data_IF_915224675662
#
_entry.id   IF_915224675662
#
_cell.length_a   1.000
_cell.length_b   1.000
_cell.length_c   1.000
_cell.angle_alpha   90.00
_cell.angle_beta   90.00
_cell.angle_gamma   90.00
#
_symmetry.space_group_name_H-M   'P 1'
#
loop_
_entity.id
_entity.type
_entity.pdbx_description
1 polymer ?
#
# COMPACT_ATOMS: atom_id res chain seq x y z
N UNK A 1 7.88 18.03 24.52
CA UNK A 1 8.83 18.08 23.26
C UNK A 1 8.87 17.04 22.31
N UNK A 2 8.69 17.10 21.16
CA UNK A 2 8.40 16.46 20.08
C UNK A 2 9.53 15.19 19.77
N UNK A 3 9.09 13.94 20.05
CA UNK A 3 10.01 13.07 19.61
C UNK A 3 10.42 12.56 18.62
N UNK A 4 11.95 12.23 17.95
CA UNK A 4 11.73 11.55 16.81
C UNK A 4 12.11 9.87 17.04
N UNK A 5 11.42 9.75 16.11
CA UNK A 5 11.56 7.98 15.98
C UNK A 5 12.06 7.36 14.93
N UNK A 6 13.48 6.60 14.37
CA UNK A 6 13.76 5.77 13.62
C UNK A 6 13.37 4.42 13.46
N UNK A 7 12.24 3.86 12.86
CA UNK A 7 11.51 2.82 12.97
C UNK A 7 12.12 1.64 11.92
N UNK A 8 12.86 1.95 10.73
CA UNK A 8 13.51 1.05 10.24
C UNK A 8 14.69 2.18 9.28
N UNK A 9 16.05 1.58 9.81
CA UNK A 9 17.26 2.36 8.76
C UNK A 9 17.12 2.41 7.32
N UNK A 10 17.31 3.94 6.63
CA UNK A 10 16.98 4.28 5.35
C UNK A 10 15.57 4.65 4.97
N UNK A 11 14.33 4.69 5.92
CA UNK A 11 12.78 5.37 6.03
C UNK A 11 12.98 6.22 6.46
N UNK A 12 12.01 7.49 6.25
CA UNK A 12 12.01 8.40 6.48
C UNK A 12 11.42 8.64 8.05
N UNK A 13 12.07 9.39 9.13
CA UNK A 13 11.75 9.11 10.14
C UNK A 13 10.37 9.90 10.59
N UNK A 14 9.89 9.16 11.69
CA UNK A 14 8.51 9.61 12.54
C UNK A 14 9.12 10.94 12.86
N UNK A 15 8.71 11.79 13.01
CA UNK A 15 8.22 12.71 14.00
C UNK A 15 7.17 13.39 14.36
N UNK A 16 7.46 14.59 15.40
CA UNK A 16 6.41 15.30 16.09
C UNK A 16 5.37 14.10 16.78
N UNK A 17 6.00 13.18 17.38
CA UNK A 17 5.62 11.90 17.94
C UNK A 17 4.72 12.39 19.08
N UNK A 18 3.64 12.14 19.38
CA UNK A 18 3.12 12.68 20.86
C UNK A 18 2.47 11.18 21.12
N UNK A 19 3.00 10.50 22.43
CA UNK A 19 2.25 9.10 22.92
C UNK A 19 2.66 8.45 23.97
N UNK A 20 2.23 7.67 24.58
CA UNK A 20 2.60 7.27 26.46
C UNK A 20 3.32 5.71 26.12
N UNK A 21 4.41 5.86 26.62
CA UNK A 21 5.15 4.34 26.43
C UNK A 21 4.85 3.57 28.26
N UNK A 22 4.94 2.32 27.95
CA UNK A 22 5.14 2.22 29.56
C UNK A 22 5.59 0.53 29.33
N UNK A 23 6.10 0.73 30.24
CA UNK A 23 7.42 -1.21 30.66
C UNK A 23 6.92 -1.74 32.20
N UNK A 24 6.84 -2.66 32.01
CA UNK A 24 5.72 -3.65 33.01
C UNK A 24 6.56 -4.81 32.93
N UNK A 25 7.77 -4.89 33.69
CA UNK A 25 8.33 -6.32 34.27
C UNK A 25 8.79 -6.61 33.04
N UNK A 26 8.54 -7.77 32.14
CA UNK A 26 9.13 -8.10 30.76
C UNK A 26 8.15 -7.51 29.78
N UNK A 27 7.31 -6.49 29.45
CA UNK A 27 6.54 -6.48 28.86
C UNK A 27 6.85 -4.56 28.55
N UNK A 28 6.54 -4.68 26.70
CA UNK A 28 6.90 -2.88 26.87
C UNK A 28 5.11 -2.82 25.56
N UNK A 29 4.74 -1.61 26.14
CA UNK A 29 3.54 -1.02 25.09
C UNK A 29 3.92 0.52 24.89
N UNK A 30 3.51 0.84 23.71
CA UNK A 30 3.38 2.48 23.04
C UNK A 30 2.68 2.50 22.91
N UNK A 31 2.34 3.70 22.87
CA UNK A 31 0.87 4.55 22.23
C UNK A 31 0.97 5.43 21.57
N UNK A 32 0.89 6.04 20.33
CA UNK A 32 1.43 7.04 19.49
C UNK A 32 -0.27 7.81 19.18
N UNK A 33 -0.32 9.09 19.50
CA UNK A 33 -1.79 9.74 19.38
C UNK A 33 -1.58 10.46 18.24
N UNK A 34 -0.33 11.08 17.60
CA UNK A 34 -0.07 11.88 16.39
C UNK A 34 1.24 11.70 16.22
N UNK A 35 1.83 11.83 14.30
CA UNK A 35 2.95 11.64 14.33
C UNK A 35 2.78 12.12 12.76
N UNK A 36 4.18 12.46 12.27
CA UNK A 36 4.07 12.54 10.97
C UNK A 36 5.61 11.64 10.16
N UNK A 37 5.40 10.83 9.14
CA UNK A 37 6.25 10.22 8.28
C UNK A 37 6.40 11.75 7.16
N UNK A 38 7.52 12.45 6.66
CA UNK A 38 7.55 13.47 6.01
C UNK A 38 6.17 14.93 6.40
N UNK A 39 5.34 14.20 5.34
CA UNK A 39 3.69 15.17 5.15
C UNK A 39 2.70 14.00 5.29
N UNK A 40 3.30 12.86 5.86
CA UNK A 40 1.87 11.61 6.03
C UNK A 40 1.86 11.76 7.24
N UNK A 41 0.10 11.91 7.57
CA UNK A 41 -0.02 12.10 9.24
C UNK A 41 -0.37 10.66 10.08
N UNK A 42 0.16 10.08 10.64
CA UNK A 42 0.21 9.07 11.59
C UNK A 42 -0.69 9.21 12.78
N UNK A 43 -2.40 9.00 12.35
CA UNK A 43 -3.32 9.44 13.77
C UNK A 43 -3.54 8.56 14.59
N UNK A 44 -2.79 7.27 14.68
CA UNK A 44 -2.60 6.34 15.82
C UNK A 44 -1.27 5.44 15.38
N UNK A 45 -0.71 5.34 16.62
CA UNK A 45 0.62 3.80 16.70
C UNK A 45 0.77 3.22 17.44
N UNK A 46 0.86 2.24 17.80
CA UNK A 46 0.86 0.89 18.89
C UNK A 46 2.07 0.57 18.43
N UNK A 47 2.89 0.11 19.44
CA UNK A 47 4.03 -0.77 19.79
C UNK A 47 3.39 -1.54 20.56
N UNK A 48 3.78 -2.88 20.52
CA UNK A 48 3.43 -3.81 21.90
C UNK A 48 4.58 -5.27 21.85
N UNK A 49 5.48 -5.04 22.62
CA UNK A 49 6.31 -6.18 23.28
C UNK A 49 5.66 -7.39 24.21
N UNK A 50 5.04 -7.98 24.58
CA UNK A 50 4.47 -8.76 25.45
C UNK A 50 5.50 -9.68 26.37
N UNK A 51 6.51 -9.92 25.46
CA UNK A 51 7.74 -10.82 25.85
C UNK A 51 8.97 -9.72 26.07
N UNK A 52 9.59 -9.19 26.35
CA UNK A 52 11.07 -8.40 26.06
C UNK A 52 12.09 -9.99 26.16
N UNK A 53 12.10 -10.70 27.17
CA UNK A 53 12.90 -12.08 27.65
C UNK A 53 12.59 -13.32 27.55
N UNK A 54 12.54 -14.37 27.20
CA UNK A 54 13.84 -14.43 25.45
C UNK A 54 13.95 -13.47 24.45
N UNK A 55 14.92 -13.15 23.91
CA UNK A 55 14.41 -12.67 22.71
C UNK A 55 13.96 -13.60 21.53
N UNK A 56 13.50 -12.90 20.51
CA UNK A 56 12.34 -13.50 19.76
C UNK A 56 11.40 -13.69 19.77
N UNK A 57 10.06 -13.03 20.48
CA UNK A 57 8.93 -13.08 20.70
C UNK A 57 8.33 -12.34 20.02
N UNK A 58 7.09 -12.47 19.46
CA UNK A 58 6.46 -11.56 18.37
C UNK A 58 6.72 -10.19 19.39
N UNK A 59 6.50 -8.70 18.66
CA UNK A 59 6.54 -7.43 18.42
C UNK A 59 5.41 -7.29 17.62
N UNK A 60 4.54 -6.62 17.68
CA UNK A 60 3.27 -6.07 17.10
C UNK A 60 3.52 -4.11 17.28
N UNK A 61 3.12 -4.03 15.88
CA UNK A 61 3.16 -2.72 15.59
C UNK A 61 1.79 -2.53 14.95
N UNK A 62 0.88 -1.37 14.77
CA UNK A 62 -0.22 -0.84 14.49
C UNK A 62 -0.40 0.66 14.43
N UNK A 63 -0.84 0.73 13.10
CA UNK A 63 -0.75 1.93 12.86
C UNK A 63 -2.16 2.56 11.69
N UNK A 64 -1.96 3.60 11.96
CA UNK A 64 -3.58 4.77 10.62
C UNK A 64 -2.93 6.03 10.47
N UNK A 65 -2.84 5.81 9.50
CA UNK A 65 -1.95 6.71 8.19
C UNK A 65 -2.90 7.45 7.35
N UNK A 66 -2.83 8.87 7.13
CA UNK A 66 -3.65 9.68 5.97
C UNK A 66 -2.55 10.47 5.52
N UNK A 67 -2.61 10.98 4.31
CA UNK A 67 -1.78 11.65 3.36
C UNK A 67 -2.15 11.80 1.84
N UNK A 68 -1.54 12.54 1.09
CA UNK A 68 -1.16 12.36 -0.08
C UNK A 68 -0.79 11.24 -0.97
N UNK A 69 -1.34 10.76 -1.75
CA UNK A 69 -1.23 9.07 -2.03
C UNK A 69 0.47 8.98 -2.69
N UNK A 70 0.82 9.67 -3.18
CA UNK A 70 2.31 9.95 -3.95
C UNK A 70 3.45 10.21 -2.96
N UNK A 71 2.94 10.74 -1.47
CA UNK A 71 3.81 10.69 -0.44
C UNK A 71 3.86 9.20 0.26
N UNK A 72 2.55 8.87 0.50
CA UNK A 72 2.53 7.23 1.02
C UNK A 72 3.62 6.57 0.28
N UNK A 73 3.46 6.48 -0.86
CA UNK A 73 4.22 5.85 -1.89
C UNK A 73 5.73 5.85 -2.48
N UNK A 74 6.03 7.33 -1.70
CA UNK A 74 7.67 7.36 -1.94
C UNK A 74 8.14 6.88 -0.27
N UNK A 75 7.46 6.85 0.69
CA UNK A 75 8.04 6.30 2.06
C UNK A 75 8.12 4.61 1.90
N UNK A 76 6.82 4.23 1.14
CA UNK A 76 6.78 2.56 0.69
C UNK A 76 8.20 2.38 0.07
N UNK A 77 8.44 3.17 -1.04
CA UNK A 77 9.65 2.85 -2.25
C UNK A 77 11.16 2.95 -1.46
N UNK A 78 10.83 3.16 0.04
CA UNK A 78 12.69 3.31 0.72
C UNK A 78 12.91 1.71 1.06
N UNK A 79 13.98 1.95 1.22
CA UNK A 79 14.45 0.94 1.70
C UNK A 79 14.48 0.52 3.07
N UNK A 80 13.64 -0.60 3.96
CA UNK A 80 14.01 -2.11 2.99
C UNK A 80 12.98 -2.37 2.19
N UNK A 81 11.65 -1.51 2.42
CA UNK A 81 10.68 -2.01 1.61
C UNK A 81 10.27 -2.04 0.03
N UNK A 82 10.71 -1.17 -0.68
CA UNK A 82 11.21 -0.78 -2.05
C UNK A 82 9.66 -1.48 -2.91
N UNK A 83 8.88 -1.26 -2.48
CA UNK A 83 7.91 -1.68 -2.96
C UNK A 83 7.26 -1.54 -4.82
N UNK A 84 8.31 0.02 -4.86
CA UNK A 84 8.39 0.19 -6.53
C UNK A 84 9.33 -0.80 -7.45
N UNK A 85 10.30 -0.92 -6.79
CA UNK A 85 11.48 -1.58 -7.15
C UNK A 85 11.68 -1.96 -8.61
N UNK A 86 10.64 -2.96 -8.69
CA UNK A 86 10.77 -3.73 -10.31
C UNK A 86 8.98 -2.92 -10.56
N UNK A 87 8.50 -2.19 -10.54
CA UNK A 87 7.09 -1.47 -11.28
C UNK A 87 7.22 -0.58 -12.14
N UNK A 88 8.82 -0.19 -12.59
CA UNK A 88 8.40 1.03 -13.49
C UNK A 88 8.09 1.88 -13.26
N UNK A 89 7.42 2.12 -12.17
CA UNK A 89 6.42 3.39 -11.56
C UNK A 89 7.49 3.81 -10.40
N UNK A 90 7.20 5.60 -10.37
CA UNK A 90 7.97 6.46 -9.38
C UNK A 90 6.96 6.75 -8.72
N UNK A 91 7.29 7.28 -7.60
CA UNK A 91 6.16 8.01 -6.42
C UNK A 91 5.55 8.83 -6.79
N UNK A 92 6.14 9.61 -7.65
CA UNK A 92 5.73 11.33 -8.47
C UNK A 92 4.47 10.96 -9.41
N UNK A 93 4.37 9.52 -9.84
CA UNK A 93 2.96 9.43 -10.84
C UNK A 93 2.13 9.34 -9.88
N UNK A 94 2.22 9.29 -8.44
CA UNK A 94 0.65 8.97 -7.69
C UNK A 94 0.37 10.55 -7.34
N UNK A 95 -0.98 10.43 -7.33
CA UNK A 95 -1.90 11.66 -6.81
C UNK A 95 -3.33 11.37 -6.19
N UNK A 96 -3.50 12.26 -5.48
CA UNK A 96 -5.08 11.96 -4.71
C UNK A 96 -4.57 11.56 -3.15
N UNK A 97 -5.86 11.42 -2.41
CA UNK A 97 -5.54 11.23 -0.87
C UNK A 97 -5.98 9.64 -0.72
N UNK A 98 -5.12 8.91 0.07
CA UNK A 98 -5.12 7.60 0.89
C UNK A 98 -5.36 7.75 2.04
N UNK A 99 -5.91 6.37 2.76
CA UNK A 99 -5.81 6.44 4.32
C UNK A 99 -5.56 5.03 4.63
N UNK A 100 -5.21 4.71 5.30
CA UNK A 100 -4.35 3.33 5.63
C UNK A 100 -4.45 3.05 6.95
N UNK A 101 -5.05 1.32 7.23
CA UNK A 101 -4.44 0.79 8.95
C UNK A 101 -4.15 -0.35 8.27
N UNK A 102 -3.13 -0.51 9.69
CA UNK A 102 -1.77 -1.65 8.91
C UNK A 102 -1.68 -2.11 10.45
N UNK A 103 -1.00 -3.37 10.47
CA UNK A 103 -0.86 -4.30 11.73
C UNK A 103 0.58 -5.03 10.80
N UNK A 104 1.91 -4.98 11.34
CA UNK A 104 2.74 -5.80 11.46
C UNK A 104 3.46 -6.41 12.80
N UNK A 105 3.66 -8.04 12.32
CA UNK A 105 4.47 -8.88 13.99
C UNK A 105 5.17 -9.11 12.84
N UNK A 106 6.71 -9.50 14.02
CA UNK A 106 7.76 -9.74 13.39
C UNK A 106 8.31 -10.20 14.88
N UNK A 107 9.22 -11.15 14.53
CA UNK A 107 10.13 -11.44 16.21
C UNK A 107 10.89 -10.60 16.39
N UNK A 108 10.88 -9.91 17.85
CA UNK A 108 11.91 -9.19 18.36
C UNK A 108 13.28 -9.60 18.18
N UNK A 109 13.81 -9.68 17.62
CA UNK A 109 15.23 -10.12 17.58
C UNK A 109 15.92 -8.50 16.46
N UNK A 110 17.15 -8.53 16.54
CA UNK A 110 17.78 -7.57 16.30
C UNK A 110 17.88 -7.86 14.21
N UNK A 111 17.79 -8.97 13.78
CA UNK A 111 18.01 -9.27 12.31
C UNK A 111 16.75 -10.41 12.77
N UNK A 112 15.49 -10.12 12.41
CA UNK A 112 14.05 -11.35 12.28
C UNK A 112 14.52 -11.53 10.67
N UNK A 113 14.42 -12.54 10.30
CA UNK A 113 13.97 -13.39 8.98
C UNK A 113 12.91 -12.81 8.51
N UNK A 114 12.65 -12.21 7.24
CA UNK A 114 11.74 -11.70 6.52
C UNK A 114 10.56 -12.35 6.42
N UNK A 115 10.47 -13.64 6.42
CA UNK A 115 9.85 -14.98 6.42
C UNK A 115 9.20 -15.05 7.54
N UNK A 116 9.60 -14.27 8.53
CA UNK A 116 8.78 -14.57 9.95
C UNK A 116 7.74 -13.16 10.20
N UNK A 117 7.90 -12.50 9.07
CA UNK A 117 6.96 -11.02 9.27
C UNK A 117 5.80 -11.49 8.75
N UNK A 118 4.78 -11.18 9.91
CA UNK A 118 3.42 -11.21 9.14
C UNK A 118 2.51 -9.87 9.32
N UNK A 119 2.00 -9.69 7.87
CA UNK A 119 1.53 -7.90 8.24
C UNK A 119 0.05 -8.39 7.20
N UNK A 120 -1.13 -7.41 7.96
CA UNK A 120 -1.96 -7.19 7.53
C UNK A 120 -2.03 -5.41 7.38
N UNK A 121 -3.49 -5.32 6.51
CA UNK A 121 -4.23 -3.85 6.37
C UNK A 121 -4.51 -3.82 5.43
N UNK A 122 -5.37 -2.77 5.58
CA UNK A 122 -6.38 -1.74 4.80
C UNK A 122 -6.29 -0.58 4.55
N UNK A 123 -6.71 -0.28 2.96
CA UNK A 123 -6.00 1.18 2.72
C UNK A 123 -7.65 1.70 2.11
N UNK A 124 -8.27 3.28 2.32
CA UNK A 124 -8.54 3.63 1.18
C UNK A 124 -8.21 4.46 0.74
N UNK A 125 -8.64 5.06 -0.58
CA UNK A 125 -8.18 5.67 -1.70
C UNK A 125 -9.26 7.00 -2.46
N UNK A 126 -9.20 7.93 -2.20
CA UNK A 126 -9.89 8.76 -3.28
C UNK A 126 -9.37 9.79 -4.19
N UNK A 127 -9.88 10.07 -5.37
CA UNK A 127 -9.30 10.55 -6.44
C UNK A 127 -8.00 10.46 -7.17
N UNK A 128 -7.74 9.11 -6.75
CA UNK A 128 -6.14 8.62 -6.91
C UNK A 128 -6.10 8.77 -8.60
N UNK A 129 -4.97 9.69 -8.72
CA UNK A 129 -4.15 9.48 -9.98
C UNK A 129 -3.13 8.19 -10.19
N UNK A 130 -2.89 7.66 -11.57
CA UNK A 130 -1.29 7.38 -11.93
C UNK A 130 -1.12 7.33 -13.29
N UNK A 131 -0.15 8.74 -13.36
CA UNK A 131 0.11 8.92 -14.77
C UNK A 131 0.83 7.79 -15.20
N UNK A 132 0.82 7.28 -16.38
CA UNK A 132 1.66 6.94 -16.95
C UNK A 132 1.13 5.40 -17.11
N UNK A 133 0.12 4.48 -16.46
CA UNK A 133 0.29 3.55 -16.12
C UNK A 133 0.04 2.43 -17.09
N UNK A 134 -0.17 3.01 -18.50
CA UNK A 134 -0.62 2.06 -19.33
C UNK A 134 -0.04 2.82 -20.92
N UNK A 135 1.23 3.16 -20.56
CA UNK A 135 2.12 4.07 -21.64
C UNK A 135 1.64 5.53 -21.89
N UNK A 136 0.86 5.76 -22.50
CA UNK A 136 0.52 7.36 -22.49
C UNK A 136 -0.46 7.35 -21.81
N UNK A 137 -1.22 6.76 -21.65
CA UNK A 137 -2.39 6.85 -20.94
C UNK A 137 -2.61 6.71 -19.09
N UNK A 138 -3.12 8.23 -18.60
CA UNK A 138 -3.36 7.57 -17.24
C UNK A 138 -4.42 7.58 -16.57
N UNK A 139 -3.94 6.66 -15.47
CA UNK A 139 -5.65 6.59 -14.33
C UNK A 139 -5.74 7.88 -13.85
N UNK A 140 -7.07 8.07 -13.33
CA UNK A 140 -7.62 9.10 -12.53
C UNK A 140 -8.93 8.96 -12.41
N UNK A 141 -9.78 9.68 -10.83
CA UNK A 141 -9.90 9.83 -10.43
C UNK A 141 -10.53 8.45 -10.00
N UNK A 142 -9.58 7.79 -9.27
CA UNK A 142 -9.87 6.43 -8.28
C UNK A 142 -10.32 6.41 -7.25
N UNK A 143 -11.10 5.73 -7.22
CA UNK A 143 -11.56 5.32 -5.56
C UNK A 143 -12.39 4.29 -5.66
N UNK A 144 -11.53 3.90 -4.36
CA UNK A 144 -11.91 2.38 -3.62
C UNK A 144 -10.94 1.86 -2.65
N UNK A 145 -10.65 0.60 -2.64
CA UNK A 145 -9.87 -0.05 -1.06
C UNK A 145 -9.25 -1.13 -1.40
N UNK A 146 -8.23 -1.36 -0.83
CA UNK A 146 -6.94 -1.97 -0.60
C UNK A 146 -7.21 -3.15 0.19
N UNK A 147 -6.77 -4.28 0.33
CA UNK A 147 -6.60 -5.16 1.60
C UNK A 147 -5.21 -5.76 1.20
N UNK A 148 -3.98 -5.75 2.15
CA UNK A 148 -3.44 -6.79 2.23
C UNK A 148 -3.34 -7.68 3.11
N UNK A 149 -2.61 -8.95 2.90
CA UNK A 149 -2.25 -10.02 4.11
C UNK A 149 -0.82 -10.50 3.71
N UNK A 150 -0.01 -11.17 4.49
CA UNK A 150 1.15 -11.81 4.46
C UNK A 150 1.29 -12.46 2.91
N UNK A 151 0.47 -13.17 2.65
CA UNK A 151 0.44 -14.53 1.27
C UNK A 151 -0.51 -13.35 -0.14
N UNK A 152 -1.35 -12.60 0.41
CA UNK A 152 -2.37 -11.81 -0.84
C UNK A 152 -2.31 -10.37 -0.47
N UNK A 153 -3.05 -10.05 -1.86
CA UNK A 153 -3.35 -8.71 -1.90
C UNK A 153 -4.61 -8.18 -2.67
N UNK A 154 -5.49 -7.40 -2.31
CA UNK A 154 -7.05 -7.38 -3.20
C UNK A 154 -6.75 -5.89 -3.59
N UNK A 155 -7.29 -5.29 -4.27
CA UNK A 155 -7.74 -4.42 -4.65
C UNK A 155 -8.78 -4.02 -5.40
N UNK A 156 -9.86 -2.95 -5.10
CA UNK A 156 -11.31 -3.22 -5.72
C UNK A 156 -11.61 -1.42 -5.80
N UNK A 157 -12.37 -0.87 -7.01
CA UNK A 157 -12.24 0.36 -6.93
C UNK A 157 -13.01 0.95 -8.71
N UNK A 158 -12.67 2.15 -8.47
CA UNK A 158 -13.59 2.51 -9.74
C UNK A 158 -12.46 3.57 -10.10
N UNK A 159 -12.51 3.85 -11.28
CA UNK A 159 -11.31 4.59 -12.03
C UNK A 159 -12.17 5.41 -13.51
N UNK A 160 -10.93 6.07 -13.84
CA UNK A 160 -11.34 6.65 -15.73
C UNK A 160 -9.93 6.53 -16.02
N UNK A 161 -9.95 6.08 -17.01
CA UNK A 161 -8.66 5.42 -17.91
C UNK A 161 -9.14 6.75 -19.34
N UNK A 162 -7.99 7.35 -19.26
CA UNK A 162 -8.68 8.68 -20.84
C UNK A 162 -9.99 8.87 -20.10
N UNK A 163 -11.12 8.79 -20.99
CA UNK A 163 -12.12 8.95 -21.26
C UNK A 163 -13.25 7.91 -20.49
N UNK A 164 -12.47 7.01 -20.68
CA UNK A 164 -13.36 5.68 -20.12
C UNK A 164 -13.33 5.42 -18.47
N UNK A 165 -15.03 5.17 -17.85
CA UNK A 165 -14.66 4.86 -16.79
C UNK A 165 -14.62 3.29 -16.90
N UNK A 166 -13.72 3.05 -15.36
CA UNK A 166 -13.29 1.88 -15.71
C UNK A 166 -14.10 1.27 -13.99
N UNK A 167 -14.49 -0.14 -13.67
CA UNK A 167 -14.19 -0.77 -12.15
C UNK A 167 -13.04 -1.78 -12.58
N UNK A 168 -12.18 -2.12 -11.73
CA UNK A 168 -11.28 -2.35 -11.15
C UNK A 168 -11.49 -3.28 -10.20
N UNK A 169 -11.09 -5.12 -10.43
CA UNK A 169 -10.96 -6.04 -9.59
C UNK A 169 -9.14 -6.72 -9.52
N UNK A 170 -8.37 -5.98 -8.50
CA UNK A 170 -7.01 -6.92 -8.98
C UNK A 170 -7.35 -7.70 -7.79
N UNK A 171 -6.37 -9.20 -7.87
CA UNK A 171 -6.21 -10.46 -6.66
C UNK A 171 -4.66 -10.69 -6.73
N UNK A 172 -3.60 -10.44 -6.36
CA UNK A 172 -2.42 -10.62 -5.81
C UNK A 172 -1.96 -12.00 -5.30
N UNK A 173 -1.41 -12.98 -5.61
CA UNK A 173 -1.22 -13.95 -4.41
C UNK A 173 0.40 -14.23 -4.17
N UNK A 174 1.40 -13.83 -3.04
CA UNK A 174 2.90 -14.00 -3.54
C UNK A 174 3.15 -15.30 -3.28
N UNK A 175 2.69 -16.15 -2.83
CA UNK A 175 2.97 -17.43 -2.38
C UNK A 175 2.48 -18.66 -3.49
N UNK A 176 2.55 -20.02 -3.39
CA UNK A 176 1.92 -20.70 -3.65
C UNK A 176 2.36 -20.98 -5.57
N UNK A 177 1.87 -21.89 -6.05
CA UNK A 177 1.99 -22.44 -7.82
C UNK A 177 0.64 -21.86 -8.27
N UNK A 178 0.66 -21.66 -9.71
CA UNK A 178 -0.04 -21.06 -10.49
C UNK A 178 -0.28 -19.48 -11.03
N UNK A 179 -1.41 -19.33 -11.43
CA UNK A 179 -1.41 -17.81 -11.58
C UNK A 179 -1.67 -16.62 -10.53
N UNK A 180 -1.04 -16.09 -10.16
CA UNK A 180 -0.35 -15.16 -9.20
C UNK A 180 -1.12 -13.73 -9.05
N UNK A 181 -1.54 -13.07 -9.87
CA UNK A 181 -1.80 -12.30 -10.43
C UNK A 181 -3.72 -12.45 -11.38
N UNK A 182 -4.11 -11.82 -10.65
CA UNK A 182 -5.49 -11.61 -11.45
C UNK A 182 -6.11 -10.34 -11.82
N UNK A 183 -5.85 -9.61 -12.70
CA UNK A 183 -6.26 -8.17 -13.06
C UNK A 183 -7.69 -8.75 -13.77
N UNK A 184 -9.01 -7.97 -13.23
CA UNK A 184 -10.27 -7.65 -13.94
C UNK A 184 -10.24 -6.01 -14.20
N UNK A 185 -10.22 -5.72 -15.44
CA UNK A 185 -11.12 -4.55 -15.50
C UNK A 185 -12.59 -4.40 -16.40
N UNK A 186 -13.26 -3.73 -15.85
CA UNK A 186 -14.70 -4.03 -16.90
C UNK A 186 -14.76 -2.08 -17.11
N UNK A 187 -15.07 -1.75 -18.33
CA UNK A 187 -15.61 -0.43 -18.65
C UNK A 187 -16.51 -0.67 -19.65
N UNK A 188 -17.41 0.19 -20.67
CA UNK A 188 -18.09 0.30 -21.37
C UNK A 188 -17.39 0.57 -22.83
N UNK A 189 -16.57 0.25 -23.44
CA UNK A 189 -16.01 0.46 -24.91
C UNK A 189 -16.79 1.13 -25.83
N UNK A 190 -16.39 1.97 -26.16
CA UNK A 190 -17.14 3.08 -27.32
C UNK A 190 -15.90 2.72 -27.72
N UNK A 191 -16.16 3.47 -29.49
CA UNK A 191 -15.16 3.30 -30.57
C UNK A 191 -13.32 3.76 -30.25
N UNK A 192 -13.69 4.59 -29.22
CA UNK A 192 -12.48 5.37 -28.98
C UNK A 192 -11.55 4.53 -28.07
N UNK A 193 -12.13 3.36 -27.54
CA UNK A 193 -11.71 2.14 -26.17
C UNK A 193 -11.40 1.17 -26.92
N UNK A 194 -11.11 0.69 -28.21
CA UNK A 194 -10.67 -0.39 -29.49
C UNK A 194 -9.48 -0.91 -29.33
N UNK A 195 -8.23 0.33 -29.51
CA UNK A 195 -6.80 0.49 -29.57
C UNK A 195 -6.29 0.40 -28.25
N UNK A 196 -7.17 0.77 -27.29
CA UNK A 196 -6.57 1.16 -25.94
C UNK A 196 -6.27 -0.63 -24.99
N UNK A 197 -6.99 -1.35 -25.52
CA UNK A 197 -6.84 -2.80 -24.86
C UNK A 197 -6.29 -3.89 -25.76
N UNK A 198 -5.28 -3.29 -26.73
CA UNK A 198 -3.78 -4.03 -27.25
C UNK A 198 -4.90 -5.55 -27.53
N UNK A 199 -6.03 -5.48 -27.89
CA UNK A 199 -6.81 -6.62 -28.52
C UNK A 199 -6.65 -6.05 -29.70
N UNK A 200 -6.15 -7.19 -31.12
CA UNK A 200 -6.58 -6.44 -32.42
C UNK A 200 -8.03 -7.02 -32.64
N UNK A 201 -8.87 -5.27 -32.67
CA UNK A 201 -10.29 -5.44 -32.88
C UNK A 201 -10.16 -5.88 -34.24
N UNK A 202 -9.42 -6.39 -35.42
CA UNK A 202 -10.13 -6.63 -36.61
C UNK A 202 -10.18 -8.30 -36.76
N UNK A 203 -10.41 -9.22 -35.89
CA UNK A 203 -10.88 -10.13 -35.85
C UNK A 203 -12.35 -10.64 -35.51
N UNK A 204 -13.32 -9.69 -34.75
CA UNK A 204 -14.24 -9.84 -34.63
C UNK A 204 -15.98 -9.12 -34.90
N UNK A 205 -15.30 -8.38 -36.09
CA UNK A 205 -16.20 -7.19 -36.98
C UNK A 205 -15.86 -8.07 -38.48
N UNK A 206 -16.54 -9.40 -38.82
CA UNK A 206 -17.08 -9.94 -39.78
C UNK A 206 -18.98 -9.64 -39.90
N UNK A 207 -19.41 -9.13 -39.95
CA UNK A 207 -20.47 -9.17 -41.37
C UNK A 207 -22.26 -9.53 -40.39
N UNK A 208 -22.87 -8.60 -40.26
CA UNK A 208 -24.05 -8.40 -41.79
C UNK A 208 -25.01 -7.31 -41.59
N UNK A 209 -24.76 -6.40 -42.23
CA UNK A 209 -26.06 -5.39 -42.68
C UNK A 209 -27.51 -5.58 -41.95
#
# INVERSE_FOLDING_TARGET
ADATVIYAPGMTPLTRVAGRGELRGNSFTFDARRGMVGSVALSRGEVSIPVIAPKGRPAYYRFSASGDAGEMVRVLAQEPLAVLKDSGLQASQFSGKASVEAELMRPNLNVAPQESYEYSGTATFSGLGVDGLFGDASLTSGEGELELFTESMSVTGNATVGATPVQIDWRQRFYGDGEKTKIKMSGVADSATGDFLGVPSRQFAQGKI
#
